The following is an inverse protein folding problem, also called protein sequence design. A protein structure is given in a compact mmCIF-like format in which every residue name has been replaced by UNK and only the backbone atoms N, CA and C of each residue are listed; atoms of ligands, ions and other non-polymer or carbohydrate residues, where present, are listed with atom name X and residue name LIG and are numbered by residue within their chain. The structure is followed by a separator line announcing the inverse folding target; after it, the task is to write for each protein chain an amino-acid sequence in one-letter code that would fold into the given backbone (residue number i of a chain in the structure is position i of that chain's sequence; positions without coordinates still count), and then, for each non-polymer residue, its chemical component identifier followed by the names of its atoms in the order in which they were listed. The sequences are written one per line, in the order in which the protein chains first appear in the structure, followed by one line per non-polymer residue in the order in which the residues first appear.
data_IF_717487271058
#
_entry.id   IF_717487271058
#
_cell.length_a   1.000
_cell.length_b   1.000
_cell.length_c   1.000
_cell.angle_alpha   90.00
_cell.angle_beta   90.00
_cell.angle_gamma   90.00
#
_symmetry.space_group_name_H-M   'P 1'
#
loop_
_entity.id
_entity.type
_entity.pdbx_description
1 polymer ?
#
# COMPACT_ATOMS: atom_id res chain seq x y z
N UNK A 1 4.39 -19.64 -6.98
CA UNK A 1 5.67 -18.98 -7.11
C UNK A 1 6.44 -18.89 -5.64
N UNK A 2 7.99 -19.04 -6.01
CA UNK A 2 8.62 -19.16 -4.78
C UNK A 2 9.22 -18.36 -4.01
N UNK A 3 9.59 -17.95 -2.64
CA UNK A 3 10.04 -17.11 -1.78
C UNK A 3 11.19 -16.39 -1.85
N UNK A 4 11.95 -16.84 -2.91
CA UNK A 4 13.37 -16.66 -3.41
C UNK A 4 12.95 -15.22 -4.30
N UNK A 5 12.21 -15.52 -5.35
CA UNK A 5 11.35 -14.92 -6.34
C UNK A 5 10.74 -13.29 -5.70
N UNK A 6 9.86 -14.05 -5.19
CA UNK A 6 8.92 -12.81 -4.26
C UNK A 6 10.22 -11.85 -2.94
N UNK A 7 11.03 -12.42 -2.79
CA UNK A 7 12.36 -11.62 -1.83
C UNK A 7 13.05 -10.41 -3.55
N UNK A 8 13.26 -11.21 -4.04
CA UNK A 8 13.47 -10.32 -4.94
C UNK A 8 12.79 -9.15 -5.66
N UNK A 9 11.89 -8.98 -5.87
CA UNK A 9 10.12 -8.47 -6.31
C UNK A 9 9.97 -7.22 -5.28
N UNK A 10 10.05 -7.73 -3.86
CA UNK A 10 10.16 -6.70 -2.85
C UNK A 10 11.39 -6.07 -3.10
N UNK A 11 12.43 -6.24 -3.05
CA UNK A 11 13.80 -5.31 -2.87
C UNK A 11 13.98 -4.56 -4.46
N UNK A 12 13.35 -4.93 -5.68
CA UNK A 12 13.03 -4.54 -6.78
C UNK A 12 12.07 -3.31 -6.50
N UNK A 13 10.76 -3.08 -6.16
CA UNK A 13 10.04 -2.82 -5.34
C UNK A 13 10.24 -1.35 -4.57
N UNK A 14 11.05 -2.11 -3.55
CA UNK A 14 11.41 -1.08 -2.42
C UNK A 14 12.39 0.19 -2.93
N UNK A 15 12.91 -0.28 -4.22
CA UNK A 15 13.66 1.39 -4.92
C UNK A 15 12.80 1.84 -5.73
N UNK A 16 11.54 2.16 -5.69
CA UNK A 16 10.27 2.86 -6.25
C UNK A 16 10.28 3.91 -5.67
N UNK A 17 10.03 3.67 -4.01
CA UNK A 17 9.76 4.71 -3.38
C UNK A 17 10.97 5.67 -2.70
N UNK A 18 11.92 5.02 -2.71
CA UNK A 18 13.42 5.78 -2.10
C UNK A 18 14.08 6.58 -3.01
N UNK A 19 13.56 6.62 -4.26
CA UNK A 19 14.42 7.23 -5.35
C UNK A 19 13.62 8.38 -5.55
N UNK A 20 12.29 8.80 -5.63
CA UNK A 20 11.03 9.27 -5.76
C UNK A 20 11.36 11.19 -4.80
N UNK A 21 11.55 11.72 -5.72
CA UNK A 21 11.35 13.05 -5.14
C UNK A 21 9.24 13.24 -4.84
N UNK A 22 8.85 13.35 -4.02
CA UNK A 22 7.33 13.77 -3.27
C UNK A 22 6.73 14.96 -3.20
N UNK A 23 5.89 15.07 -3.83
CA UNK A 23 5.35 16.50 -3.87
C UNK A 23 4.61 16.18 -2.26
N UNK A 24 4.61 17.04 -1.48
CA UNK A 24 3.43 16.42 -0.25
C UNK A 24 2.07 16.78 -0.20
N UNK A 25 1.27 16.12 -0.67
CA UNK A 25 -0.10 16.71 -0.16
C UNK A 25 -0.65 16.21 0.43
N UNK A 26 -1.55 17.82 1.27
CA UNK A 26 -2.43 17.78 2.10
C UNK A 26 -3.67 16.68 2.41
N UNK A 27 -3.52 15.28 3.13
CA UNK A 27 -4.16 14.26 3.86
C UNK A 27 -3.47 13.93 4.79
N UNK A 28 -4.68 14.43 5.77
CA UNK A 28 -4.52 14.12 7.51
C UNK A 28 -4.94 12.77 7.87
N UNK A 29 -3.36 12.04 7.35
CA UNK A 29 -3.04 10.51 7.10
C UNK A 29 -2.71 10.50 8.78
N UNK A 30 -3.16 9.84 9.82
CA UNK A 30 -2.93 9.35 11.10
C UNK A 30 -1.93 7.40 10.92
N UNK A 31 -1.05 8.00 11.38
CA UNK A 31 0.09 6.74 11.58
C UNK A 31 -0.76 5.27 12.11
N UNK A 32 -1.39 5.57 12.60
CA UNK A 32 -2.05 3.94 13.45
C UNK A 32 -3.97 3.97 12.68
N UNK A 33 -3.29 4.56 11.51
CA UNK A 33 -5.23 4.20 10.54
C UNK A 33 -4.83 3.33 9.56
N UNK A 34 -5.36 2.16 9.43
CA UNK A 34 -5.24 1.23 7.96
C UNK A 34 -5.83 2.08 6.93
N UNK A 35 -5.62 2.34 5.65
CA UNK A 35 -6.07 3.43 4.49
C UNK A 35 -6.22 2.30 3.56
N UNK A 36 -7.52 2.71 2.72
CA UNK A 36 -7.85 2.42 1.53
C UNK A 36 -7.57 3.17 0.52
N UNK A 37 -6.78 3.75 -0.72
CA UNK A 37 -6.89 4.56 -1.31
C UNK A 37 -7.48 4.23 -2.66
N UNK A 38 -8.91 4.43 -2.99
CA UNK A 38 -9.51 4.76 -4.21
C UNK A 38 -9.59 5.67 -5.23
N UNK A 39 -10.03 5.78 -6.72
CA UNK A 39 -9.78 6.92 -7.35
C UNK A 39 -9.04 6.32 -8.74
N UNK A 40 -9.64 7.40 -9.55
CA UNK A 40 -9.13 6.91 -11.09
C UNK A 40 -7.55 7.02 -11.39
N UNK A 41 -7.10 5.79 -12.38
CA UNK A 41 -5.82 6.21 -13.03
C UNK A 41 -5.13 7.21 -12.62
N UNK A 42 -3.77 7.87 -12.69
CA UNK A 42 -3.17 8.91 -12.33
C UNK A 42 -3.53 9.61 -11.56
N UNK A 43 -4.76 9.33 -10.39
CA UNK A 43 -4.61 10.27 -9.61
C UNK A 43 -3.62 10.75 -8.29
N UNK A 44 -3.02 10.07 -8.14
CA UNK A 44 -1.45 9.80 -7.17
C UNK A 44 -1.54 9.31 -6.13
N UNK A 45 -2.36 8.01 -5.75
CA UNK A 45 -2.64 7.05 -5.14
C UNK A 45 -1.39 6.84 -4.53
N UNK A 46 -0.62 6.01 -4.93
CA UNK A 46 0.83 4.95 -5.01
C UNK A 46 1.76 6.09 -4.00
N UNK A 47 1.23 7.65 -4.82
CA UNK A 47 2.78 8.31 -4.04
C UNK A 47 2.11 8.82 -2.71
N UNK A 48 0.41 8.50 -2.38
CA UNK A 48 0.16 9.29 -0.78
C UNK A 48 1.14 7.71 -0.33
N UNK A 49 1.18 6.76 -0.75
CA UNK A 49 1.52 5.36 -0.09
C UNK A 49 3.29 5.83 0.04
N UNK A 50 3.82 6.33 -0.81
CA UNK A 50 4.75 6.88 -0.53
C UNK A 50 5.36 7.77 0.49
N UNK A 51 3.98 8.74 0.16
CA UNK A 51 4.19 9.73 1.63
C UNK A 51 4.30 9.57 3.08
N UNK A 52 3.24 8.41 2.84
CA UNK A 52 3.32 7.61 4.02
C UNK A 52 4.50 6.45 4.75
N UNK A 53 4.98 5.98 3.85
CA UNK A 53 6.66 5.36 3.87
C UNK A 53 7.48 6.56 4.38
N UNK A 54 7.27 7.52 3.63
CA UNK A 54 8.67 8.61 4.17
C UNK A 54 7.98 9.15 5.68
N UNK A 55 6.89 9.54 6.10
CA UNK A 55 6.45 10.03 7.88
C UNK A 55 7.10 9.26 8.37
N UNK A 56 6.58 7.46 8.01
CA UNK A 56 7.35 6.40 8.85
C UNK A 56 8.60 6.41 9.20
N UNK A 57 9.60 6.30 8.40
CA UNK A 57 11.13 6.66 8.37
C UNK A 57 11.07 7.68 9.00
N UNK A 58 10.65 8.75 9.05
CA UNK A 58 10.92 9.84 10.11
C UNK A 58 10.68 9.73 11.19
N UNK A 59 9.97 9.15 11.44
CA UNK A 59 9.70 8.65 12.77
C UNK A 59 10.03 7.25 12.96
N UNK A 60 11.09 7.27 13.17
CA UNK A 60 12.03 5.75 13.79
C UNK A 60 11.72 4.54 13.46
N UNK A 61 10.64 4.06 12.49
CA UNK A 61 10.52 3.48 11.60
C UNK A 61 11.77 2.66 10.81
N UNK A 62 12.32 1.39 10.66
CA UNK A 62 12.95 0.65 9.91
C UNK A 62 12.74 0.51 8.82
N UNK A 63 13.63 0.65 7.41
CA UNK A 63 13.56 0.65 6.50
C UNK A 63 13.22 -0.87 6.20
N UNK A 64 13.46 -1.80 7.12
CA UNK A 64 13.48 -3.34 6.87
C UNK A 64 11.76 -3.50 7.50
N UNK A 65 11.09 -2.78 8.07
CA UNK A 65 10.10 -3.05 8.67
C UNK A 65 8.77 -2.34 7.64
N UNK A 66 9.71 -1.57 6.16
CA UNK A 66 8.33 -1.33 5.44
C UNK A 66 8.00 -2.35 3.97
N UNK A 67 7.44 -3.23 4.11
CA UNK A 67 7.15 -3.68 3.12
C UNK A 67 5.96 -3.41 1.75
N UNK A 68 6.40 -3.18 0.66
CA UNK A 68 6.14 -2.23 -0.30
C UNK A 68 5.70 -3.53 -1.34
N UNK A 69 4.81 -3.72 -2.19
CA UNK A 69 4.25 -4.34 -3.28
C UNK A 69 3.37 -3.78 -4.39
N UNK A 70 3.66 -4.02 -5.54
CA UNK A 70 2.59 -3.21 -6.50
C UNK A 70 2.62 -4.42 -7.79
N UNK A 71 1.25 -4.55 -7.26
CA UNK A 71 0.25 -5.94 -7.95
C UNK A 71 0.37 -5.50 -9.47
N UNK A 72 0.20 -4.84 -9.94
CA UNK A 72 1.08 -4.19 -11.38
C UNK A 72 2.34 -4.82 -11.98
N UNK A 73 2.71 -5.22 -11.26
CA UNK A 73 4.20 -6.01 -12.05
C UNK A 73 3.93 -7.01 -12.59
N UNK A 74 4.00 -7.41 -14.00
CA UNK A 74 4.47 -8.53 -14.25
C UNK A 74 4.71 -9.62 -14.47
N UNK A 75 5.62 -10.06 -13.22
CA UNK A 75 5.71 -11.10 -12.58
C UNK A 75 4.71 -11.69 -11.41
N UNK A 76 3.40 -10.90 -11.06
CA UNK A 76 2.47 -11.14 -10.29
C UNK A 76 1.41 -11.49 -10.77
N UNK A 77 0.87 -11.18 -12.08
CA UNK A 77 0.02 -11.15 -12.71
C UNK A 77 -0.99 -12.46 -12.28
N UNK A 78 -0.38 -13.55 -12.29
CA UNK A 78 -1.17 -15.04 -11.41
C UNK A 78 -0.87 -15.80 -9.82
N UNK A 79 -0.69 -14.01 -9.24
CA UNK A 79 -0.31 -14.76 -8.12
C UNK A 79 -1.89 -14.70 -7.41
N UNK A 80 -2.25 -15.70 -6.34
CA UNK A 80 -3.45 -15.97 -5.72
C UNK A 80 -3.48 -15.28 -4.44
N UNK A 81 -4.37 -15.36 -4.17
CA UNK A 81 -4.95 -14.85 -2.44
C UNK A 81 -4.06 -15.65 -1.38
N UNK A 82 -4.00 -16.85 -1.62
CA UNK A 82 -3.35 -17.82 -0.69
C UNK A 82 -1.86 -17.45 -0.96
N UNK A 83 -0.81 -16.95 -2.00
CA UNK A 83 0.44 -16.31 -1.51
C UNK A 83 0.51 -15.25 -1.39
N UNK A 84 -0.34 -14.38 -0.74
CA UNK A 84 -0.23 -13.13 -0.33
C UNK A 84 0.21 -13.48 1.23
N UNK A 85 0.41 -14.42 1.75
CA UNK A 85 0.49 -14.81 3.17
C UNK A 85 1.94 -14.96 3.13
N UNK A 86 2.54 -15.68 1.90
CA UNK A 86 4.22 -15.53 1.57
C UNK A 86 4.81 -14.19 1.71
N UNK A 87 4.07 -13.40 1.34
CA UNK A 87 4.65 -11.36 1.56
C UNK A 87 4.96 -11.26 2.95
N UNK A 88 3.45 -11.44 3.69
CA UNK A 88 3.46 -11.45 5.58
C UNK A 88 4.26 -12.22 6.20
N UNK A 89 4.93 -13.50 5.39
CA UNK A 89 5.94 -14.29 6.31
C UNK A 89 7.27 -13.69 6.00
N UNK A 90 7.52 -12.92 4.88
CA UNK A 90 8.88 -12.72 4.40
C UNK A 90 9.09 -11.09 5.58
N UNK A 91 7.97 -10.11 5.26
CA UNK A 91 7.87 -9.34 5.77
C UNK A 91 8.40 -9.08 7.55
N UNK A 92 7.64 -10.79 7.82
CA UNK A 92 8.10 -10.64 9.18
C UNK A 92 9.43 -11.08 9.61
N UNK A 93 9.81 -11.53 8.70
CA UNK A 93 11.38 -12.10 8.74
C UNK A 93 12.52 -10.98 8.70
N UNK A 94 12.03 -10.09 7.81
CA UNK A 94 12.61 -8.58 7.78
C UNK A 94 12.73 -7.64 9.01
N UNK A 95 11.43 -7.87 9.28
CA UNK A 95 10.80 -6.49 10.20
C UNK A 95 11.89 -7.13 11.61
N UNK A 96 12.22 -8.74 11.83
CA UNK A 96 12.76 -8.81 13.06
C UNK A 96 11.99 -9.12 13.98
N UNK A 97 12.70 -9.92 15.31
CA UNK A 97 11.89 -10.37 16.20
C UNK A 97 10.80 -9.31 17.25
N UNK A 98 9.91 -9.27 17.49
CA UNK A 98 9.08 -8.68 18.21
C UNK A 98 8.92 -7.28 17.42
N UNK A 99 8.68 -7.24 15.92
CA UNK A 99 8.72 -5.77 15.32
C UNK A 99 7.53 -6.56 13.96
N UNK A 100 6.51 -5.46 13.91
CA UNK A 100 5.55 -5.65 12.89
C UNK A 100 5.63 -5.06 11.86
N UNK A 101 5.95 -5.00 9.83
CA UNK A 101 5.83 -5.21 9.46
C UNK A 101 4.89 -4.37 9.18
N UNK A 102 4.92 -3.01 8.35
CA UNK A 102 4.04 -1.69 7.51
C UNK A 102 4.30 -2.51 5.82
N UNK A 103 2.52 -2.68 5.97
CA UNK A 103 2.44 -3.29 4.88
C UNK A 103 1.85 -2.62 3.54
N UNK A 104 2.23 -2.33 2.58
CA UNK A 104 1.60 -1.37 1.62
C UNK A 104 1.19 -2.06 0.22
N UNK A 105 0.49 -2.14 -0.52
CA UNK A 105 -0.25 -3.01 -1.69
C UNK A 105 -0.58 -2.07 -2.74
N UNK A 106 -0.19 -2.00 -3.18
CA UNK A 106 -0.52 -0.82 -4.43
C UNK A 106 -1.40 -1.75 -6.21
N UNK A 107 -2.20 -1.29 -6.08
CA UNK A 107 -3.53 -2.37 -7.05
C UNK A 107 -3.77 -3.33 -6.58
N UNK A 108 -4.04 -3.71 -5.67
CA UNK A 108 -4.37 -5.06 -5.30
C UNK A 108 -5.55 -5.56 -5.51
N UNK A 109 -6.46 -5.26 -6.07
CA UNK A 109 -7.07 -5.58 -6.87
C UNK A 109 -7.28 -6.57 -8.39
N UNK A 110 -6.07 -6.52 -8.48
CA UNK A 110 -5.69 -7.23 -9.36
C UNK A 110 -5.41 -8.94 -9.00
N UNK A 111 -5.37 -8.71 -7.76
CA UNK A 111 -5.54 -10.30 -6.96
C UNK A 111 -6.37 -10.90 -6.75
N UNK A 112 -7.40 -12.06 -7.51
CA UNK A 112 -8.73 -12.06 -6.71
C UNK A 112 -8.26 -12.51 -5.79
N UNK A 113 -9.79 -12.44 -4.79
CA UNK A 113 -9.54 -13.01 -3.37
C UNK A 113 -9.24 -11.65 -1.79
N UNK A 114 -8.32 -10.88 -2.73
CA UNK A 114 -7.70 -10.50 -1.70
C UNK A 114 -8.08 -9.89 -0.39
N UNK A 115 -9.92 -9.65 -0.45
CA UNK A 115 -10.39 -8.69 0.50
C UNK A 115 -10.34 -9.78 2.08
N UNK A 116 -10.31 -10.75 1.88
CA UNK A 116 -10.37 -11.67 3.01
C UNK A 116 -8.73 -11.61 3.91
N UNK A 117 -8.05 -11.53 3.01
CA UNK A 117 -6.67 -11.70 2.98
C UNK A 117 -6.20 -10.19 3.80
N UNK A 118 -6.68 -8.68 3.45
CA UNK A 118 -6.68 -7.73 3.65
C UNK A 118 -7.59 -7.50 5.09
N UNK A 119 -8.54 -8.33 5.34
CA UNK A 119 -9.49 -7.93 6.84
C UNK A 119 -8.39 -9.03 7.64
N UNK A 120 -8.01 -10.25 7.72
CA UNK A 120 -7.76 -11.06 8.62
C UNK A 120 -6.43 -9.98 9.42
N UNK A 121 -5.58 -9.79 7.91
CA UNK A 121 -4.25 -8.98 8.66
C UNK A 121 -4.37 -7.16 8.98
N UNK A 122 -5.85 -6.78 8.90
CA UNK A 122 -5.99 -5.46 9.92
C UNK A 122 -6.84 -6.51 11.39
N UNK A 123 -7.48 -7.34 11.08
CA UNK A 123 -8.04 -7.85 12.54
C UNK A 123 -6.65 -8.42 13.30
N UNK A 124 -5.58 -8.95 13.18
CA UNK A 124 -4.64 -9.13 13.84
C UNK A 124 -3.46 -8.16 13.95
N UNK A 125 -4.16 -6.79 14.10
CA UNK A 125 -3.20 -5.26 14.19
C UNK A 125 -2.08 -5.42 13.53
N UNK A 126 -2.00 -5.64 12.21
CA UNK A 126 -1.29 -4.81 11.33
C UNK A 126 -1.33 -3.94 10.55
N UNK A 127 -0.39 -2.83 10.42
CA UNK A 127 -0.88 -1.74 9.47
C UNK A 127 -0.91 -2.37 7.73
N UNK A 128 -1.69 -2.11 7.38
CA UNK A 128 -2.17 -2.18 5.81
C UNK A 128 -2.56 -1.04 5.35
N UNK A 129 -2.23 -0.24 4.32
CA UNK A 129 -2.56 0.74 3.84
C UNK A 129 -2.21 -0.08 2.08
N UNK A 130 -3.63 0.30 1.46
CA UNK A 130 -3.97 -0.61 -0.03
C UNK A 130 -4.55 0.86 -0.84
N UNK A 131 -3.85 0.58 -2.21
CA UNK A 131 -4.42 1.23 -3.16
C UNK A 131 -5.15 0.28 -4.53
N UNK A 132 -6.44 1.01 -5.06
CA UNK A 132 -6.90 0.63 -5.96
C UNK A 132 -7.92 1.94 -6.96
N UNK A 133 -7.27 1.10 -8.45
CA UNK A 133 -8.24 2.08 -9.50
C UNK A 133 -9.53 1.47 -10.11
N UNK A 134 -10.14 0.67 -9.83
CA UNK A 134 -11.38 0.31 -10.40
C UNK A 134 -12.23 0.58 -9.76
N UNK A 135 -13.70 0.65 -10.03
CA UNK A 135 -15.23 0.60 -9.46
C UNK A 135 -15.31 -0.28 -8.74
N UNK A 136 -14.63 -1.11 -8.81
CA UNK A 136 -14.73 -2.73 -7.87
C UNK A 136 -14.54 -2.22 -6.71
N UNK A 137 -13.45 -1.45 -6.25
CA UNK A 137 -12.59 -0.89 -4.78
C UNK A 137 -13.85 0.26 -4.12
N UNK A 138 -14.79 0.72 -5.08
CA UNK A 138 -15.77 1.55 -4.21
C UNK A 138 -17.25 0.70 -4.37
N UNK A 139 -16.88 -0.46 -4.48
CA UNK A 139 -18.14 -1.53 -4.45
C UNK A 139 -18.36 -1.08 -2.67
N UNK A 140 -19.85 -1.72 -2.42
CA UNK A 140 -20.63 -1.56 -0.99
C UNK A 140 -20.01 -2.68 -0.45
N UNK A 141 -19.35 -4.30 -1.13
CA UNK A 141 -18.85 -5.45 -0.44
C UNK A 141 -17.55 -4.84 -0.25
N UNK A 142 -16.94 -4.25 -0.71
CA UNK A 142 -15.32 -4.21 -0.38
C UNK A 142 -15.50 -2.69 1.11
N UNK A 143 -16.34 -2.16 0.79
CA UNK A 143 -16.90 -0.93 2.04
C UNK A 143 -16.72 -2.21 3.08
N UNK A 144 -17.97 -2.49 3.15
CA UNK A 144 -18.52 -3.73 4.12
C UNK A 144 -16.99 -4.81 4.86
N UNK A 145 -16.49 -5.26 3.66
CA UNK A 145 -15.62 -5.88 4.18
C UNK A 145 -14.26 -5.45 4.78
N UNK A 146 -13.94 -4.02 4.05
CA UNK A 146 -13.19 -3.32 4.94
C UNK A 146 -13.66 -2.52 6.12
N UNK A 147 -15.04 -2.74 6.23
CA UNK A 147 -15.23 -1.46 7.18
C UNK A 147 -15.12 -1.84 8.66
N UNK A 148 -14.94 0.29 9.55
CA UNK A 148 -14.58 -0.60 10.61
C UNK A 148 -12.66 -1.05 10.75
N UNK A 149 -12.46 -1.29 9.80
CA UNK A 149 -10.74 -1.79 9.84
C UNK A 149 -9.91 -1.28 9.12
N UNK A 150 -10.26 0.15 7.89
CA UNK A 150 -9.62 0.45 7.16
C UNK A 150 -10.57 1.95 6.85
N UNK A 151 -9.66 2.88 6.90
CA UNK A 151 -10.57 4.98 6.31
C UNK A 151 -10.82 4.77 4.50
N UNK A 152 -11.30 4.56 3.89
CA UNK A 152 -11.64 4.87 2.70
C UNK A 152 -11.08 5.86 2.11
N UNK A 153 -10.14 6.20 1.29
CA UNK A 153 -10.17 7.58 0.62
C UNK A 153 -10.13 7.73 -0.51
N UNK A 154 -10.77 8.33 -1.42
CA UNK A 154 -10.86 8.95 -2.30
C UNK A 154 -10.49 10.23 -2.78
N UNK A 155 -9.30 9.32 -3.54
CA UNK A 155 -8.16 10.32 -3.98
C UNK A 155 -8.81 10.84 -5.21
N UNK A 156 -8.52 12.29 -5.48
CA UNK A 156 -8.80 12.83 -6.92
C UNK A 156 -7.37 13.31 -7.11
N UNK A 157 -7.19 13.83 -8.91
CA UNK A 157 -5.94 14.33 -9.54
C UNK A 157 -5.98 15.78 -8.36
N UNK A 158 -4.59 15.91 -8.50
CA UNK A 158 -4.24 17.64 -8.32
C UNK A 158 -5.28 18.45 -8.83
N UNK A 159 -5.69 19.00 -7.47
CA UNK A 159 -6.48 20.75 -7.78
C UNK A 159 -5.90 21.19 -8.46
N UNK A 160 -6.09 23.02 -8.99
CA UNK A 160 -5.38 23.54 -9.67
C UNK A 160 -4.04 24.60 -8.50
N UNK A 161 -4.67 24.38 -7.29
CA UNK A 161 -3.34 24.39 -6.14
C UNK A 161 -2.05 23.67 -6.05
N UNK A 162 -2.31 22.58 -5.82
CA UNK A 162 -1.88 21.32 -5.76
C UNK A 162 -1.07 20.91 -7.36
N UNK A 163 -1.43 21.53 -8.25
CA UNK A 163 -0.66 21.47 -9.59
C UNK A 163 0.35 22.95 -9.67
N UNK A 164 0.02 23.66 -9.50
CA UNK A 164 1.13 24.80 -9.00
C UNK A 164 1.95 24.53 -8.34
N UNK A 165 1.87 24.21 -7.37
CA UNK A 165 2.58 24.07 -6.29
C UNK A 165 3.77 22.66 -6.91
N UNK A 166 3.17 21.63 -6.99
CA UNK A 166 3.86 20.54 -7.84
C UNK A 166 4.53 20.97 -8.91
N UNK A 167 4.12 21.68 -9.84
CA UNK A 167 4.98 22.22 -10.76
C UNK A 167 6.31 23.55 -10.82
N UNK A 168 6.52 24.04 -9.17
CA UNK A 168 6.86 24.91 -8.34
C UNK A 168 6.74 26.94 -9.22
N UNK A 169 5.12 26.23 -9.27
CA UNK A 169 4.32 28.03 -9.52
C UNK A 169 4.01 28.64 -8.13
#
# INVERSE_FOLDING_TARGET
MNKDLMRQIMADHKTMYLNRALVSRDFPLEINVNYCFVGIRRAGKSYLIYQQIQNLLENDVTLNQIVYINFEDERLLEISAQELNMILEIGLEYAGEGKLPYLFFDEIQNVPGWEKFARRVADMKYRVSITGSNSKMLSKEIASTLGGRSMIVQVFPYSFAEYLTASGK
#
